data_IF_509335253791
#
_entry.id   IF_509335253791
#
_cell.length_a   1.000
_cell.length_b   1.000
_cell.length_c   1.000
_cell.angle_alpha   90.00
_cell.angle_beta   90.00
_cell.angle_gamma   90.00
#
_symmetry.space_group_name_H-M   'P 1'
#
loop_
_entity.id
_entity.type
_entity.pdbx_description
1 polymer ?
#
# COMPACT_ATOMS: atom_id res chain seq x y z
N UNK A 1 4.14 16.54 -10.17
CA UNK A 1 3.57 17.29 -11.33
C UNK A 1 2.82 16.61 -12.61
N UNK A 2 3.19 15.27 -12.52
CA UNK A 2 2.85 14.05 -13.45
C UNK A 2 1.57 13.57 -12.60
N UNK A 3 1.74 13.30 -11.66
CA UNK A 3 0.08 12.62 -10.79
C UNK A 3 -0.79 13.66 -10.33
N UNK A 4 -0.85 14.60 -10.37
CA UNK A 4 -1.83 16.03 -10.72
C UNK A 4 -2.63 15.88 -11.39
N UNK A 5 -1.71 15.99 -12.68
CA UNK A 5 -2.35 16.26 -14.21
C UNK A 5 -3.26 14.44 -14.20
N UNK A 6 -2.77 13.43 -14.39
CA UNK A 6 -3.25 11.50 -14.33
C UNK A 6 -4.60 12.15 -13.32
N UNK A 7 -4.21 12.65 -12.13
CA UNK A 7 -5.94 12.69 -11.34
C UNK A 7 -6.96 13.90 -12.10
N UNK A 8 -6.51 15.23 -12.28
CA UNK A 8 -7.48 15.91 -13.15
C UNK A 8 -8.04 15.26 -14.20
N UNK A 9 -7.33 14.58 -14.89
CA UNK A 9 -7.88 14.30 -16.16
C UNK A 9 -9.16 13.34 -15.95
N UNK A 10 -8.75 12.28 -15.01
CA UNK A 10 -9.66 11.15 -14.57
C UNK A 10 -10.62 11.50 -13.61
N UNK A 11 -10.41 12.77 -12.62
CA UNK A 11 -11.64 13.39 -12.24
C UNK A 11 -12.71 14.17 -13.49
N UNK A 12 -12.05 14.72 -14.32
CA UNK A 12 -12.43 15.60 -15.19
C UNK A 12 -13.54 14.29 -16.28
N UNK A 13 -13.17 13.22 -16.29
CA UNK A 13 -13.78 12.58 -17.75
C UNK A 13 -14.94 11.90 -16.91
N UNK A 14 -14.71 11.81 -15.47
CA UNK A 14 -15.72 10.95 -14.53
C UNK A 14 -17.15 11.94 -15.04
N UNK A 15 -16.16 12.92 -14.04
CA UNK A 15 -17.45 14.51 -13.79
C UNK A 15 -18.12 14.40 -15.31
N UNK A 16 -17.65 14.47 -16.45
CA UNK A 16 -18.78 14.21 -17.70
C UNK A 16 -19.68 13.21 -17.98
N UNK A 17 -18.72 11.90 -17.58
CA UNK A 17 -19.87 10.67 -17.54
C UNK A 17 -21.42 10.93 -16.90
N UNK A 18 -20.61 11.33 -15.17
CA UNK A 18 -21.84 12.16 -14.42
C UNK A 18 -22.72 13.20 -14.48
N UNK A 19 -22.36 13.65 -15.97
CA UNK A 19 -23.45 15.12 -16.67
C UNK A 19 -23.01 16.51 -16.12
N UNK A 20 -21.69 15.88 -15.67
CA UNK A 20 -20.96 17.71 -16.00
C UNK A 20 -21.25 18.50 -17.21
N UNK A 21 -21.78 19.72 -16.98
CA UNK A 21 -22.10 20.19 -18.25
C UNK A 21 -21.15 22.22 -18.27
N UNK A 22 -19.97 22.00 -19.23
CA UNK A 22 -19.99 23.83 -19.14
C UNK A 22 -20.90 24.96 -18.97
N UNK A 23 -22.00 24.73 -19.41
CA UNK A 23 -22.53 25.82 -19.31
C UNK A 23 -23.09 26.19 -17.81
N UNK A 24 -23.63 25.03 -17.40
CA UNK A 24 -23.97 25.18 -15.34
C UNK A 24 -22.34 24.37 -14.72
N UNK A 25 -21.62 24.93 -14.56
CA UNK A 25 -20.28 24.58 -14.31
C UNK A 25 -21.11 24.26 -12.31
N UNK A 26 -20.63 22.81 -12.59
CA UNK A 26 -20.42 22.60 -10.91
C UNK A 26 -19.03 21.89 -10.46
N UNK A 27 -18.52 22.02 -9.05
CA UNK A 27 -17.74 21.38 -8.54
C UNK A 27 -17.68 19.87 -8.80
N UNK A 28 -16.73 18.93 -9.00
CA UNK A 28 -16.36 18.21 -9.11
C UNK A 28 -17.00 16.94 -7.33
N UNK A 29 -17.91 16.16 -7.63
CA UNK A 29 -18.42 15.13 -6.16
C UNK A 29 -17.16 14.91 -5.96
N UNK A 30 -17.16 14.75 -4.25
CA UNK A 30 -16.40 13.57 -3.82
C UNK A 30 -16.32 12.44 -4.17
N UNK A 31 -16.93 11.84 -4.81
CA UNK A 31 -17.25 10.35 -5.42
C UNK A 31 -16.17 10.62 -6.33
N UNK A 32 -16.62 11.63 -7.32
CA UNK A 32 -15.46 11.81 -8.97
C UNK A 32 -14.44 11.61 -8.45
N UNK A 33 -14.09 12.62 -7.20
CA UNK A 33 -12.42 12.56 -6.85
C UNK A 33 -11.94 11.61 -6.15
N UNK A 34 -12.37 10.61 -5.22
CA UNK A 34 -12.17 9.67 -4.81
C UNK A 34 -11.94 8.49 -5.65
N UNK A 35 -13.12 8.23 -6.57
CA UNK A 35 -12.82 7.13 -7.82
C UNK A 35 -11.84 7.40 -8.88
N UNK A 36 -11.20 8.56 -9.09
CA UNK A 36 -10.26 8.96 -9.82
C UNK A 36 -9.34 8.75 -9.25
N UNK A 37 -8.97 9.35 -8.16
CA UNK A 37 -7.71 8.92 -7.16
C UNK A 37 -8.14 7.25 -7.27
N UNK A 38 -8.92 6.74 -6.98
CA UNK A 38 -8.55 4.99 -6.81
C UNK A 38 -7.83 4.89 -8.71
N UNK A 39 -8.57 5.11 -9.66
CA UNK A 39 -8.20 4.52 -10.81
C UNK A 39 -6.77 4.50 -11.04
N UNK A 40 -6.76 6.50 -10.92
CA UNK A 40 -5.18 6.35 -11.09
C UNK A 40 -4.23 5.59 -10.02
N UNK A 41 -4.43 5.17 -8.98
CA UNK A 41 -3.60 4.71 -8.19
C UNK A 41 -3.38 3.26 -8.33
N UNK A 42 -4.61 2.62 -8.88
CA UNK A 42 -4.76 1.22 -9.65
C UNK A 42 -3.24 1.00 -10.54
N UNK A 43 -4.01 1.90 -11.75
CA UNK A 43 -2.68 1.82 -12.71
C UNK A 43 -1.14 2.26 -12.39
N UNK A 44 -0.86 3.09 -11.39
CA UNK A 44 0.73 3.06 -10.75
C UNK A 44 0.99 2.12 -9.96
N UNK A 45 -0.24 0.68 -9.51
CA UNK A 45 0.15 -0.13 -8.81
C UNK A 45 0.88 -1.24 -9.57
N UNK A 46 -0.06 -1.39 -10.79
CA UNK A 46 0.44 -2.30 -12.01
C UNK A 46 1.60 -1.75 -12.71
N UNK A 47 1.68 -0.73 -12.78
CA UNK A 47 3.66 -0.03 -13.15
C UNK A 47 4.52 -0.38 -12.40
N UNK A 48 4.01 -1.14 -10.78
CA UNK A 48 5.33 -1.77 -10.18
C UNK A 48 5.95 -3.22 -11.06
N UNK A 49 5.29 -3.95 -11.99
CA UNK A 49 5.59 -5.25 -12.51
C UNK A 49 6.22 -4.70 -13.53
N UNK A 50 6.39 -3.88 -13.96
CA UNK A 50 7.03 -2.97 -14.86
C UNK A 50 8.42 -2.63 -15.20
N UNK A 51 9.03 -2.45 -13.67
CA UNK A 51 10.59 -2.11 -13.06
C UNK A 51 11.32 -3.59 -12.96
N UNK A 52 12.86 -2.69 -12.95
CA UNK A 52 13.37 -4.41 -12.56
C UNK A 52 13.77 -4.92 -11.14
N UNK A 53 12.96 -6.41 -11.15
CA UNK A 53 12.84 -6.94 -10.17
C UNK A 53 10.89 -6.55 -9.64
N UNK A 54 10.11 -6.12 -10.79
CA UNK A 54 9.08 -5.82 -10.68
C UNK A 54 8.06 -6.78 -10.32
N UNK A 55 7.75 -7.73 -10.49
CA UNK A 55 6.73 -9.17 -9.92
C UNK A 55 7.16 -9.10 -8.52
N UNK A 56 8.47 -9.60 -7.72
CA UNK A 56 9.05 -9.54 -6.69
C UNK A 56 8.44 -7.86 -6.15
N UNK A 57 8.82 -7.14 -6.23
CA UNK A 57 8.67 -5.89 -5.46
C UNK A 57 7.07 -5.62 -5.92
N UNK A 58 6.08 -6.07 -6.57
CA UNK A 58 4.14 -5.89 -6.74
C UNK A 58 3.95 -7.02 -5.88
N UNK A 59 4.37 -7.91 -6.00
CA UNK A 59 3.84 -9.00 -5.19
C UNK A 59 4.33 -8.57 -3.45
N UNK A 60 4.96 -8.40 -3.19
CA UNK A 60 5.50 -7.19 -1.81
C UNK A 60 4.17 -6.33 -1.69
N UNK A 61 4.58 -5.05 -2.34
CA UNK A 61 3.84 -3.82 -2.36
C UNK A 61 1.98 -4.40 -2.00
N UNK A 62 1.16 -5.29 -2.70
CA UNK A 62 0.38 -5.84 -2.83
C UNK A 62 0.52 -6.47 -1.54
N UNK A 63 1.17 -7.31 -0.96
CA UNK A 63 0.42 -7.82 0.30
C UNK A 63 1.15 -7.12 1.39
N UNK A 64 1.76 -5.94 1.30
CA UNK A 64 1.54 -4.86 2.12
C UNK A 64 0.50 -3.99 2.21
N UNK A 65 0.02 -3.66 1.01
CA UNK A 65 -1.33 -2.98 1.17
C UNK A 65 -2.31 -3.74 1.66
N UNK A 66 -3.11 -4.97 1.31
CA UNK A 66 -3.26 -5.70 1.86
C UNK A 66 -3.79 -6.15 3.57
N UNK A 67 -2.27 -5.33 3.71
CA UNK A 67 -2.11 -6.08 5.18
C UNK A 67 -3.14 -4.34 6.05
N UNK A 68 -2.20 -3.40 5.20
CA UNK A 68 -2.71 -2.47 5.77
C UNK A 68 -4.82 -2.16 5.81
N UNK A 69 -4.82 -2.35 4.77
CA UNK A 69 -6.27 -1.92 3.90
C UNK A 69 -6.98 -2.50 4.95
N UNK A 70 -6.67 -4.46 5.39
CA UNK A 70 -7.30 -4.95 6.11
C UNK A 70 -7.73 -4.65 7.48
N UNK A 71 -6.32 -4.79 7.97
CA UNK A 71 -6.28 -3.66 9.44
C UNK A 71 -6.92 -2.22 9.75
N UNK A 72 -7.46 -1.60 8.66
CA UNK A 72 -8.18 -0.66 8.68
C UNK A 72 -10.03 -0.86 8.56
N UNK A 73 -10.29 -1.74 7.88
CA UNK A 73 -11.38 -2.49 7.62
C UNK A 73 -12.29 -3.16 9.25
N UNK A 74 -11.17 -3.09 9.88
CA UNK A 74 -11.95 -3.36 11.47
C UNK A 74 -12.92 -2.64 11.99
N UNK A 75 -13.86 -2.81 12.19
CA UNK A 75 -15.15 -1.72 12.30
C UNK A 75 -14.49 -1.39 14.43
N UNK A 76 -13.81 -1.87 14.86
CA UNK A 76 -13.94 -1.46 16.47
C UNK A 76 -13.45 -0.43 16.69
N UNK A 77 -14.27 0.36 17.03
CA UNK A 77 -14.47 1.93 16.62
C UNK A 77 -13.62 3.01 17.55
N UNK A 78 -12.10 2.50 17.82
CA UNK A 78 -11.57 3.44 18.58
C UNK A 78 -9.58 3.52 18.11
N UNK A 79 -9.47 2.12 17.13
CA UNK A 79 -8.28 2.37 15.97
C UNK A 79 -8.02 3.04 15.59
N UNK A 80 -6.81 3.93 15.45
CA UNK A 80 -6.53 4.87 14.35
C UNK A 80 -5.90 4.11 13.45
N UNK A 81 -5.72 5.08 11.60
CA UNK A 81 -5.52 4.01 10.75
C UNK A 81 -4.08 3.78 11.30
N UNK A 82 -3.83 2.39 10.31
CA UNK A 82 -2.30 2.01 10.81
C UNK A 82 -2.00 2.00 8.76
N UNK A 83 -1.04 2.70 8.58
CA UNK A 83 -0.57 2.89 7.49
C UNK A 83 0.95 3.27 6.64
N UNK A 84 2.05 3.25 7.91
CA UNK A 84 3.68 2.75 8.08
C UNK A 84 3.66 1.82 8.80
N UNK A 85 5.29 0.95 8.61
CA UNK A 85 6.02 0.11 9.32
C UNK A 85 7.33 0.62 9.62
N UNK A 86 7.62 -0.36 10.71
CA UNK A 86 9.11 -0.25 10.97
C UNK A 86 9.61 -1.94 11.33
N UNK A 87 10.59 -2.13 11.11
CA UNK A 87 11.50 -3.56 10.71
C UNK A 87 11.78 -3.67 11.96
N UNK A 88 11.92 -4.87 12.83
CA UNK A 88 12.24 -4.81 14.25
C UNK A 88 13.41 -5.93 13.85
N UNK A 89 14.69 -5.47 14.04
CA UNK A 89 15.54 -6.91 13.96
C UNK A 89 16.72 -6.08 12.38
N UNK A 90 17.56 -6.98 11.85
CA UNK A 90 18.58 -7.00 10.93
C UNK A 90 17.91 -7.87 9.98
N UNK A 91 18.06 -7.46 8.43
CA UNK A 91 17.29 -8.31 7.76
C UNK A 91 18.83 -8.53 7.33
N UNK A 92 18.68 -9.58 6.25
CA UNK A 92 19.45 -10.39 5.36
C UNK A 92 20.19 -9.22 4.09
N UNK A 93 21.19 -9.51 3.48
CA UNK A 93 21.70 -8.45 1.89
C UNK A 93 20.71 -8.86 1.46
N UNK A 94 20.01 -9.67 0.90
CA UNK A 94 19.09 -10.09 -0.13
C UNK A 94 17.95 -9.04 0.31
N UNK A 95 17.49 -9.09 1.38
CA UNK A 95 16.11 -7.97 1.52
C UNK A 95 16.55 -6.76 1.81
N UNK A 96 17.79 -6.33 2.17
CA UNK A 96 18.30 -5.45 2.03
C UNK A 96 18.33 -4.02 0.28
N UNK A 97 18.74 -5.49 -0.57
CA UNK A 97 19.05 -5.07 -1.91
C UNK A 97 17.56 -4.67 -2.79
N UNK A 98 16.38 -5.75 -2.35
CA UNK A 98 14.95 -5.58 -2.48
C UNK A 98 13.95 -4.27 -1.85
N UNK A 99 14.45 -3.89 -0.46
CA UNK A 99 14.38 -2.54 -0.06
C UNK A 99 14.50 -1.53 -0.87
N UNK A 100 16.04 -1.24 -0.93
CA UNK A 100 16.39 -0.93 -1.83
C UNK A 100 15.84 -0.56 -3.29
N UNK A 101 15.14 -1.59 -3.87
CA UNK A 101 14.84 -1.12 -4.95
C UNK A 101 13.26 -0.71 -4.75
N UNK A 102 12.54 -0.80 -3.51
CA UNK A 102 11.53 -0.56 -3.10
C UNK A 102 11.37 0.99 -2.96
N UNK A 103 12.74 1.60 -2.27
CA UNK A 103 12.81 2.99 -2.20
C UNK A 103 12.75 3.76 -3.78
N UNK A 104 13.89 3.26 -4.52
CA UNK A 104 14.27 3.86 -5.41
C UNK A 104 13.66 4.40 -7.10
N UNK A 105 12.46 2.84 -6.80
CA UNK A 105 11.18 3.11 -7.46
C UNK A 105 10.31 3.70 -6.69
N UNK A 106 10.31 4.69 -5.33
CA UNK A 106 9.32 4.78 -4.56
C UNK A 106 7.98 4.71 -4.50
N UNK A 107 8.13 3.36 -4.32
CA UNK A 107 7.00 2.38 -3.68
C UNK A 107 7.13 2.71 -2.35
N UNK A 108 7.88 2.31 -1.33
CA UNK A 108 8.14 2.99 -0.33
C UNK A 108 8.82 4.24 -0.22
N UNK A 109 8.87 4.88 1.28
CA UNK A 109 9.10 6.16 1.30
C UNK A 109 10.01 6.10 2.88
N UNK A 110 10.94 6.48 2.94
CA UNK A 110 11.44 6.63 4.61
C UNK A 110 10.68 7.50 5.15
N UNK A 111 10.15 7.41 6.37
CA UNK A 111 10.04 8.63 7.37
C UNK A 111 11.20 8.38 8.60
N UNK A 112 11.60 9.41 9.43
CA UNK A 112 11.80 9.36 10.81
C UNK A 112 11.00 9.21 11.38
N UNK A 113 11.31 8.42 12.27
CA UNK A 113 10.58 7.47 13.83
C UNK A 113 10.29 8.51 14.74
N UNK A 114 9.21 8.80 15.12
CA UNK A 114 8.75 9.99 15.66
C UNK A 114 9.22 9.40 17.46
N UNK A 115 9.23 8.34 18.08
CA UNK A 115 9.94 7.94 19.11
C UNK A 115 10.80 7.36 18.93
N UNK A 116 12.23 7.13 19.09
CA UNK A 116 13.32 6.01 19.50
C UNK A 116 13.23 5.50 20.48
N UNK A 117 12.48 3.90 20.99
CA UNK A 117 12.01 3.02 21.98
C UNK A 117 13.64 3.04 22.52
N UNK A 118 14.95 2.48 21.84
CA UNK A 118 16.39 2.10 22.61
C UNK A 118 17.24 2.39 22.04
N UNK A 119 18.70 2.58 22.49
CA UNK A 119 19.80 3.06 21.36
C UNK A 119 20.18 2.32 20.64
N UNK A 120 19.70 0.89 20.57
CA UNK A 120 19.80 -0.34 20.08
C UNK A 120 19.03 -0.32 18.79
N UNK A 121 18.03 0.53 18.52
CA UNK A 121 16.98 0.12 17.07
C UNK A 121 18.16 0.85 16.26
N UNK A 122 18.67 -0.15 15.43
CA UNK A 122 20.10 0.59 14.27
C UNK A 122 18.58 1.41 13.11
N UNK A 123 18.59 2.11 13.52
CA UNK A 123 18.05 3.67 12.93
C UNK A 123 16.65 3.37 13.16
N UNK A 124 15.61 4.41 13.86
CA UNK A 124 14.37 4.74 14.08
C UNK A 124 13.99 5.33 12.65
N UNK A 125 14.12 4.54 11.12
CA UNK A 125 13.55 4.46 10.07
C UNK A 125 12.05 3.73 10.12
N UNK A 126 10.88 4.59 9.72
CA UNK A 126 9.70 3.72 9.54
C UNK A 126 9.31 4.12 7.95
N UNK A 127 8.55 3.04 7.57
CA UNK A 127 8.24 3.04 5.69
C UNK A 127 6.98 2.84 5.53
N UNK A 128 6.42 3.99 4.80
CA UNK A 128 5.69 4.46 4.48
C UNK A 128 4.99 4.03 2.90
N UNK A 129 3.85 3.85 2.15
CA UNK A 129 3.64 3.72 0.76
C UNK A 129 3.73 5.08 0.38
N UNK A 130 4.35 4.86 -1.01
CA UNK A 130 4.22 6.33 -1.49
C UNK A 130 2.72 6.49 -1.46
N UNK A 131 1.76 7.81 -1.40
CA UNK A 131 0.47 8.35 -1.20
C UNK A 131 0.28 8.33 -2.77
N UNK A 132 0.84 7.98 -3.77
CA UNK A 132 -0.18 7.89 -4.54
C UNK A 132 -0.32 6.08 -4.80
N UNK A 133 0.00 5.11 -4.05
CA UNK A 133 -0.88 3.97 -3.76
C UNK A 133 -1.83 3.90 -2.91
N UNK A 134 -2.14 4.78 -1.89
CA UNK A 134 -2.84 4.78 -0.94
C UNK A 134 -4.14 4.60 -1.38
N UNK A 135 -4.97 5.28 -2.32
CA UNK A 135 -6.10 5.20 -2.66
C UNK A 135 -6.18 4.14 -3.04
N UNK A 136 -5.58 3.30 -3.78
CA UNK A 136 -5.78 2.12 -4.33
C UNK A 136 -6.42 0.77 -2.90
N UNK A 137 -5.65 0.87 -1.81
CA UNK A 137 -6.01 0.19 -0.81
C UNK A 137 -6.75 0.63 0.48
N UNK A 138 -7.40 1.53 -0.30
CA UNK A 138 -8.52 2.42 0.90
C UNK A 138 -7.29 2.95 2.42
N UNK A 139 -6.47 3.74 1.63
CA UNK A 139 -5.96 3.80 3.12
C UNK A 139 -5.66 5.45 2.81
N UNK A 140 -5.72 6.33 3.86
CA UNK A 140 -5.54 7.73 4.28
C UNK A 140 -4.00 7.96 3.80
N UNK A 141 -3.84 9.08 3.16
CA UNK A 141 -2.19 9.97 2.95
C UNK A 141 -1.27 10.00 3.86
N UNK A 142 -2.17 10.17 5.13
CA UNK A 142 -1.69 10.90 6.39
C UNK A 142 -1.02 9.62 7.05
N UNK A 143 0.35 9.73 7.64
CA UNK A 143 0.88 9.11 8.73
C UNK A 143 -0.13 8.98 9.63
N UNK A 144 -0.29 8.00 10.57
CA UNK A 144 -1.04 7.55 11.72
C UNK A 144 -0.31 6.74 12.79
N UNK A 145 -0.79 5.36 12.76
CA UNK A 145 -0.09 4.50 13.65
C UNK A 145 0.73 3.49 12.47
N UNK A 146 2.03 3.31 13.50
CA UNK A 146 3.28 2.50 13.38
C UNK A 146 2.82 0.66 13.37
N UNK A 147 2.81 -0.42 12.07
CA UNK A 147 3.23 -1.59 12.30
C UNK A 147 4.02 -1.93 12.36
N UNK A 148 4.67 -2.83 13.74
CA UNK A 148 5.97 -3.36 14.02
C UNK A 148 6.25 -4.93 13.47
N UNK A 149 6.75 -5.07 12.38
CA UNK A 149 7.33 -6.00 11.78
C UNK A 149 8.50 -6.63 11.76
N UNK A 150 8.84 -8.18 12.50
CA UNK A 150 10.25 -8.59 13.32
C UNK A 150 10.54 -8.97 11.36
N UNK A 151 11.75 -8.65 11.74
CA UNK A 151 12.92 -8.93 10.43
C UNK A 151 12.50 -10.48 9.40
N UNK A 152 12.65 -11.77 10.19
CA UNK A 152 12.24 -13.00 9.92
C UNK A 152 10.71 -12.87 9.21
N UNK A 153 9.67 -12.36 9.60
CA UNK A 153 8.37 -12.22 8.71
C UNK A 153 8.70 -11.25 7.63
N UNK A 154 9.09 -9.87 7.96
CA UNK A 154 9.27 -9.12 6.80
C UNK A 154 10.52 -9.88 5.14
N UNK A 155 11.31 -10.67 5.52
CA UNK A 155 11.85 -10.93 4.97
C UNK A 155 11.51 -12.06 3.67
N UNK A 156 10.29 -12.69 4.78
CA UNK A 156 9.46 -13.55 3.82
C UNK A 156 8.49 -12.76 2.84
N UNK A 157 7.99 -11.62 3.59
CA UNK A 157 7.09 -11.05 2.84
C UNK A 157 7.45 -10.03 1.59
N UNK A 158 9.22 -10.15 1.73
CA UNK A 158 9.52 -9.69 0.13
C UNK A 158 10.82 -10.43 -0.58
N UNK A 159 10.87 -11.67 0.04
CA UNK A 159 11.60 -12.34 -1.11
C UNK A 159 10.81 -13.50 -0.67
N UNK A 160 10.34 -14.19 -0.18
CA UNK A 160 9.54 -15.66 -0.07
C UNK A 160 8.36 -15.83 -1.05
N UNK A 161 8.28 -17.02 -1.57
CA UNK A 161 7.15 -17.21 -2.97
C UNK A 161 6.27 -17.06 -2.14
N UNK A 162 5.17 -16.49 -3.30
CA UNK A 162 3.70 -16.01 -2.79
C UNK A 162 2.48 -16.89 -1.62
N UNK A 163 2.90 -18.14 -1.54
CA UNK A 163 2.67 -18.72 -0.87
C UNK A 163 3.01 -17.95 0.71
N UNK A 164 4.62 -18.27 0.69
CA UNK A 164 4.75 -17.86 2.03
C UNK A 164 4.47 -16.32 2.53
N UNK A 165 4.52 -15.66 1.50
CA UNK A 165 3.72 -14.20 1.23
C UNK A 165 2.29 -14.14 2.28
N UNK A 166 1.73 -15.21 1.64
CA UNK A 166 0.16 -15.05 1.95
C UNK A 166 0.17 -15.60 3.47
N UNK A 167 1.11 -17.04 3.63
CA UNK A 167 0.82 -17.28 5.24
C UNK A 167 0.85 -16.22 6.06
N UNK A 168 2.67 -15.53 5.95
CA UNK A 168 2.95 -14.42 6.77
C UNK A 168 1.92 -13.29 6.74
N UNK A 169 1.33 -13.03 5.94
CA UNK A 169 0.06 -12.07 5.94
C UNK A 169 -0.65 -12.63 7.19
N UNK A 170 -1.69 -13.53 6.79
CA UNK A 170 -2.40 -14.16 7.38
C UNK A 170 -2.05 -14.08 9.12
N UNK A 171 -0.84 -14.45 9.25
CA UNK A 171 -0.56 -14.40 10.76
C UNK A 171 -0.36 -12.78 11.64
N UNK A 172 0.03 -12.04 10.95
CA UNK A 172 0.63 -11.06 10.69
C UNK A 172 -1.07 -10.28 10.97
N UNK A 173 -2.24 -10.49 9.70
CA UNK A 173 -3.53 -10.04 10.32
C UNK A 173 -4.66 -11.41 11.42
N UNK A 174 -4.63 -12.78 11.59
CA UNK A 174 -4.95 -13.61 12.82
C UNK A 174 -4.35 -12.64 14.18
N UNK A 175 -3.03 -12.66 14.38
CA UNK A 175 -2.71 -11.90 15.58
C UNK A 175 -3.48 -10.55 15.78
N UNK A 176 -3.88 -9.35 15.06
CA UNK A 176 -4.26 -8.13 15.28
C UNK A 176 -5.84 -8.39 15.50
N UNK A 177 -6.60 -9.15 14.18
CA UNK A 177 -8.02 -9.07 14.02
C UNK A 177 -8.56 -9.95 15.10
N UNK A 178 -7.66 -11.18 15.99
CA UNK A 178 -8.25 -12.17 16.39
C UNK A 178 -9.77 -12.73 16.36
N UNK A 179 -10.98 -12.69 15.88
CA UNK A 179 -12.04 -13.25 15.65
C UNK A 179 -12.57 -13.07 14.23
N UNK A 180 -12.16 -12.72 13.34
CA UNK A 180 -12.72 -12.61 12.12
C UNK A 180 -11.84 -13.89 11.40
N UNK A 181 -12.85 -14.99 10.67
CA UNK A 181 -12.19 -15.78 9.83
C UNK A 181 -11.45 -14.81 8.20
N UNK A 182 -10.56 -14.34 8.44
CA UNK A 182 -9.98 -13.79 6.83
C UNK A 182 -9.57 -14.97 5.87
N UNK A 183 -10.25 -14.75 5.00
CA UNK A 183 -10.22 -15.23 3.45
C UNK A 183 -8.78 -14.80 2.80
N UNK A 184 -7.57 -15.63 2.83
CA UNK A 184 -6.59 -15.06 2.45
C UNK A 184 -6.58 -15.35 1.26
N UNK A 185 -7.67 -15.86 0.34
CA UNK A 185 -8.21 -16.01 -1.06
C UNK A 185 -8.26 -14.66 -1.56
N UNK A 186 -8.60 -13.91 -0.66
CA UNK A 186 -8.87 -12.40 -1.45
C UNK A 186 -7.59 -11.21 -1.74
N UNK A 187 -6.51 -12.22 -0.87
CA UNK A 187 -4.72 -11.72 -1.15
C UNK A 187 -4.46 -12.02 -2.95
N UNK A 188 -5.36 -11.83 -4.07
CA UNK A 188 -4.76 -11.97 -4.88
C UNK A 188 -4.10 -11.00 -5.74
N UNK A 189 -2.55 -12.10 -6.16
CA UNK A 189 -2.09 -11.61 -6.87
C UNK A 189 -2.64 -10.83 -8.24
N UNK A 190 -2.64 -9.53 -8.62
CA UNK A 190 -3.47 -9.03 -9.54
C UNK A 190 -2.17 -9.24 -10.42
N UNK A 191 -2.23 -9.93 -11.66
CA UNK A 191 -1.07 -9.82 -12.93
C UNK A 191 -1.55 -8.37 -13.39
N UNK A 192 -0.62 -7.80 -14.26
CA UNK A 192 -0.90 -7.00 -15.08
C UNK A 192 -2.27 -7.56 -16.48
N UNK A 193 -2.18 -8.38 -16.45
CA UNK A 193 -2.91 -9.58 -17.68
C UNK A 193 -4.45 -9.61 -16.86
N UNK A 194 -4.65 -9.58 -15.80
CA UNK A 194 -6.06 -9.99 -15.14
C UNK A 194 -7.49 -9.08 -15.09
N UNK A 195 -6.97 -7.84 -15.72
CA UNK A 195 -7.95 -6.73 -15.76
C UNK A 195 -8.31 -7.07 -17.37
N UNK A 196 -9.46 -7.91 -18.15
CA UNK A 196 -9.87 -7.61 -19.07
C UNK A 196 -9.95 -6.49 -19.88
N UNK A 197 -9.85 -6.20 -21.15
CA UNK A 197 -10.54 -5.53 -21.92
C UNK A 197 -12.20 -5.48 -22.21
#
# INVERSE_FOLDING_TARGET
MRNFVSLFSRAWELSIDNGFCVKDPKAFSHEDQSEAAYHVSEGKVFEISAYPSGAKLSSFANHIGRIFEQLNKDNRQSQPERNHFAIIGDISYEAKNMMRGALMYSILQEVPATKLRSEVEVKGTDYLFNRIYCPYYYLSYRKMHKLEIKSNIFEKLILGTDEEKRAETSKILSKYLKNEKFNVSEIVQIDLFDNGY
#
